data_IF_197561765058
#
_entry.id   IF_197561765058
#
_cell.length_a   1.000
_cell.length_b   1.000
_cell.length_c   1.000
_cell.angle_alpha   90.00
_cell.angle_beta   90.00
_cell.angle_gamma   90.00
#
_symmetry.space_group_name_H-M   'P 1'
#
loop_
_entity.id
_entity.type
_entity.pdbx_description
1 polymer ?
#
# COMPACT_ATOMS: atom_id res chain seq x y z
N UNK A 1 -8.59 -28.41 9.20
CA UNK A 1 -8.14 -28.15 7.75
C UNK A 1 -8.24 -26.23 8.15
N UNK A 2 -7.05 -26.13 7.44
CA UNK A 2 -6.73 -24.89 6.76
C UNK A 2 -7.89 -24.13 6.39
N UNK A 3 -8.96 -24.33 5.52
CA UNK A 3 -9.99 -24.09 4.97
C UNK A 3 -10.91 -23.93 5.51
N UNK A 4 -10.90 -23.75 6.65
CA UNK A 4 -12.24 -23.53 7.99
C UNK A 4 -11.90 -21.70 8.28
N UNK A 5 -10.67 -21.66 8.00
CA UNK A 5 -10.34 -20.50 8.92
C UNK A 5 -9.60 -19.52 8.32
N UNK A 6 -10.66 -18.95 7.35
CA UNK A 6 -10.83 -18.29 6.67
C UNK A 6 -11.36 -16.50 7.08
N UNK A 7 -11.59 -16.43 8.06
CA UNK A 7 -11.93 -15.20 8.83
C UNK A 7 -11.33 -15.01 9.98
N UNK A 8 -10.72 -13.55 10.53
CA UNK A 8 -10.36 -13.78 11.76
C UNK A 8 -11.14 -14.01 13.14
N UNK A 9 -10.58 -14.45 13.93
CA UNK A 9 -11.67 -14.30 15.29
C UNK A 9 -11.91 -13.26 16.11
N UNK A 10 -10.98 -12.24 15.96
CA UNK A 10 -10.79 -11.10 16.39
C UNK A 10 -11.59 -9.48 16.00
N UNK A 11 -11.83 -10.01 14.55
CA UNK A 11 -12.37 -8.39 13.73
C UNK A 11 -13.21 -9.22 12.98
N UNK A 12 -13.60 -10.44 12.16
CA UNK A 12 -13.94 -10.97 11.10
C UNK A 12 -13.57 -10.67 10.26
N UNK A 13 -12.51 -10.13 9.40
CA UNK A 13 -11.43 -9.64 8.34
C UNK A 13 -10.93 -11.11 8.01
N UNK A 14 -11.01 -11.48 6.33
CA UNK A 14 -10.50 -12.48 5.86
C UNK A 14 -8.61 -12.24 6.18
N UNK A 15 -8.27 -13.11 7.13
CA UNK A 15 -6.80 -13.59 7.16
C UNK A 15 -6.21 -14.18 5.51
N UNK A 16 -7.11 -14.81 4.62
CA UNK A 16 -6.23 -15.58 3.31
C UNK A 16 -5.92 -14.36 2.20
N UNK A 17 -6.16 -13.41 2.67
CA UNK A 17 -5.82 -12.06 1.33
C UNK A 17 -4.21 -11.98 0.80
N UNK A 18 -4.44 -12.21 -0.42
CA UNK A 18 -2.97 -11.94 -1.10
C UNK A 18 -2.40 -11.41 -0.50
N UNK A 19 -0.76 -11.15 -0.40
CA UNK A 19 0.27 -10.51 -0.11
C UNK A 19 1.50 -10.36 -0.81
N UNK A 20 2.07 -9.43 -0.71
CA UNK A 20 3.44 -8.89 -2.11
C UNK A 20 3.48 -9.09 -3.17
N UNK A 21 4.31 -10.61 -3.70
CA UNK A 21 4.40 -10.28 -5.24
C UNK A 21 2.96 -10.59 -6.16
N UNK A 22 1.57 -11.08 -5.25
CA UNK A 22 0.52 -11.43 -5.86
C UNK A 22 -0.39 -10.37 -6.00
N UNK A 23 -0.13 -9.36 -4.78
CA UNK A 23 -0.93 -8.26 -5.22
C UNK A 23 0.00 -7.38 -6.15
N UNK A 24 1.39 -7.75 -6.14
CA UNK A 24 1.46 -6.84 -7.70
C UNK A 24 1.49 -7.36 -8.76
N UNK A 25 1.08 -8.38 -9.24
CA UNK A 25 1.14 -9.03 -10.30
C UNK A 25 -0.75 -8.61 -10.64
N UNK A 26 -1.92 -8.28 -9.72
CA UNK A 26 -2.74 -8.31 -9.69
C UNK A 26 -2.60 -6.60 -9.85
N UNK A 27 -2.14 -5.73 -8.89
CA UNK A 27 -2.41 -4.46 -9.20
C UNK A 27 -1.40 -3.94 -11.03
N UNK A 28 -0.90 -4.81 -11.65
CA UNK A 28 0.04 -4.71 -12.53
C UNK A 28 -0.76 -4.93 -14.03
N UNK A 29 -2.04 -5.74 -13.64
CA UNK A 29 -2.96 -6.36 -14.54
C UNK A 29 -4.22 -5.56 -14.50
N UNK A 30 -4.39 -4.57 -13.85
CA UNK A 30 -5.47 -3.67 -13.67
C UNK A 30 -5.35 -2.17 -13.87
N UNK A 31 -3.66 -1.61 -13.60
CA UNK A 31 -3.33 -1.07 -14.43
C UNK A 31 -3.83 -0.33 -15.95
N UNK A 32 -3.88 0.78 -15.96
CA UNK A 32 -4.47 1.11 -17.17
C UNK A 32 -3.41 2.11 -17.70
N UNK A 33 -2.47 2.13 -18.70
CA UNK A 33 -1.51 2.91 -19.06
C UNK A 33 -1.74 3.27 -20.56
N UNK A 34 -1.59 5.22 -20.24
CA UNK A 34 -2.30 5.83 -21.56
C UNK A 34 -1.44 5.73 -22.32
N UNK A 35 -0.80 4.86 -23.42
CA UNK A 35 -0.17 5.09 -24.10
C UNK A 35 -0.67 5.87 -25.70
N UNK A 36 0.03 7.23 -25.22
CA UNK A 36 -0.12 8.16 -26.53
C UNK A 36 0.31 7.46 -28.20
N UNK A 37 0.52 6.80 -28.09
CA UNK A 37 1.05 6.01 -29.90
C UNK A 37 -0.58 5.35 -30.23
N UNK A 38 -1.41 4.80 -29.33
CA UNK A 38 -2.52 4.12 -29.79
C UNK A 38 -3.96 4.94 -29.47
N UNK A 39 -3.95 5.94 -30.96
CA UNK A 39 -5.10 6.45 -31.28
C UNK A 39 -6.48 6.15 -31.27
N UNK A 40 -6.81 4.89 -31.52
CA UNK A 40 -8.46 4.53 -31.56
C UNK A 40 -8.54 3.37 -30.33
N UNK A 41 -9.42 3.47 -29.87
CA UNK A 41 -10.05 2.40 -28.71
C UNK A 41 -10.84 1.20 -29.10
N UNK A 42 -9.81 0.05 -29.48
CA UNK A 42 -10.56 -0.92 -29.74
C UNK A 42 -11.58 -1.71 -29.09
N UNK A 43 -13.01 -2.07 -29.80
CA UNK A 43 -13.62 -2.58 -29.10
C UNK A 43 -14.11 -4.16 -29.71
N UNK A 44 -14.26 -4.60 -28.30
CA UNK A 44 -14.48 -6.39 -28.53
C UNK A 44 -15.72 -6.68 -27.98
N UNK A 45 -16.44 -7.36 -28.55
CA UNK A 45 -17.46 -7.85 -28.59
C UNK A 45 -17.32 -9.33 -27.58
N UNK A 46 -16.49 -10.11 -27.93
CA UNK A 46 -16.43 -11.15 -26.82
C UNK A 46 -15.16 -11.46 -26.27
N UNK A 47 -14.87 -12.48 -25.19
CA UNK A 47 -13.49 -12.56 -24.47
C UNK A 47 -12.79 -13.20 -25.28
N UNK A 48 -13.03 -14.54 -26.32
CA UNK A 48 -12.00 -15.24 -27.00
C UNK A 48 -11.03 -13.97 -27.74
N UNK A 49 -11.78 -12.95 -28.13
CA UNK A 49 -11.23 -12.15 -29.37
C UNK A 49 -9.78 -11.01 -28.50
N UNK A 50 -10.19 -10.82 -27.61
CA UNK A 50 -9.37 -9.73 -26.36
C UNK A 50 -8.35 -10.93 -25.77
N UNK A 51 -8.52 -12.10 -25.61
CA UNK A 51 -7.57 -13.23 -25.67
C UNK A 51 -6.48 -13.48 -27.19
N UNK A 52 -6.78 -13.06 -27.92
CA UNK A 52 -6.52 -13.76 -29.46
C UNK A 52 -5.48 -12.46 -29.62
N UNK A 53 -6.24 -10.85 -29.30
CA UNK A 53 -5.60 -10.14 -29.54
C UNK A 53 -4.54 -9.65 -28.84
N UNK A 54 -4.38 -10.36 -27.94
CA UNK A 54 -2.96 -10.08 -26.45
C UNK A 54 -1.87 -11.27 -26.93
N UNK A 55 -2.45 -12.07 -27.55
CA UNK A 55 -1.56 -13.94 -27.74
C UNK A 55 -0.77 -12.96 -29.05
N UNK A 56 -1.22 -12.56 -30.03
CA UNK A 56 -1.21 -11.41 -31.26
C UNK A 56 -0.02 -10.19 -30.99
N UNK A 57 -0.14 -9.74 -29.95
CA UNK A 57 0.46 -8.87 -28.71
C UNK A 57 0.09 -7.25 -30.06
N UNK A 58 -1.30 -7.24 -30.36
CA UNK A 58 -2.01 -6.16 -30.94
C UNK A 58 -2.44 -5.10 -30.04
N UNK A 59 -2.98 -5.97 -28.59
CA UNK A 59 -2.82 -4.96 -27.45
C UNK A 59 -2.32 -5.16 -26.29
N UNK A 60 -2.13 -4.38 -25.45
CA UNK A 60 -1.24 -5.19 -23.85
C UNK A 60 -2.04 -5.44 -22.94
N UNK A 61 -1.47 -6.12 -22.00
CA UNK A 61 -2.66 -6.12 -20.96
C UNK A 61 -3.15 -4.75 -20.04
N UNK A 62 -2.19 -3.76 -20.14
CA UNK A 62 -2.93 -2.43 -19.26
C UNK A 62 -3.44 -1.56 -20.51
N UNK A 63 -3.51 -1.81 -21.76
CA UNK A 63 -4.03 -0.72 -22.46
C UNK A 63 -5.84 -0.28 -22.49
N UNK A 64 -6.14 0.44 -23.39
CA UNK A 64 -7.65 0.62 -23.22
C UNK A 64 -8.40 0.20 -23.78
N UNK A 65 -9.42 -0.32 -23.50
CA UNK A 65 -10.39 -1.12 -24.24
C UNK A 65 -11.89 -0.86 -24.32
N UNK A 66 -12.73 -1.15 -25.36
CA UNK A 66 -14.50 -0.94 -25.04
C UNK A 66 -14.57 -2.59 -25.11
N UNK A 67 -15.56 -2.79 -24.23
CA UNK A 67 -15.90 -4.31 -23.85
C UNK A 67 -17.38 -4.01 -23.76
N UNK A 68 -18.17 -5.00 -25.03
CA UNK A 68 -19.57 -5.47 -24.44
C UNK A 68 -19.38 -6.51 -23.54
N UNK A 69 -20.10 -5.50 -22.11
CA UNK A 69 -20.26 -6.93 -20.97
C UNK A 69 -21.81 -6.88 -21.24
N UNK A 70 -22.19 -8.49 -20.62
CA UNK A 70 -23.59 -8.87 -20.47
C UNK A 70 -23.55 -9.07 -18.70
N UNK A 71 -24.45 -8.20 -18.79
CA UNK A 71 -24.94 -7.79 -17.43
C UNK A 71 -26.07 -8.79 -17.05
N UNK A 72 -26.55 -9.91 -16.34
CA UNK A 72 -27.36 -10.62 -15.91
C UNK A 72 -27.86 -9.57 -14.82
N UNK A 73 -29.35 -8.88 -15.01
CA UNK A 73 -30.21 -8.59 -13.82
C UNK A 73 -31.36 -9.21 -12.82
N UNK A 74 -31.08 -8.56 -12.10
CA UNK A 74 -31.79 -9.97 -10.68
C UNK A 74 -33.15 -10.80 -11.56
N UNK A 75 -33.65 -9.77 -12.47
CA UNK A 75 -35.18 -10.53 -13.34
C UNK A 75 -34.94 -11.51 -14.25
N UNK A 76 -33.83 -11.80 -14.53
CA UNK A 76 -33.15 -12.83 -15.60
C UNK A 76 -33.01 -11.78 -16.92
N UNK A 77 -33.34 -10.55 -17.25
CA UNK A 77 -33.29 -9.99 -18.44
C UNK A 77 -31.94 -9.97 -18.50
N UNK A 78 -30.96 -10.29 -19.71
CA UNK A 78 -29.60 -9.73 -20.27
C UNK A 78 -29.37 -8.62 -21.05
N UNK A 79 -28.74 -7.94 -20.06
CA UNK A 79 -28.68 -5.94 -20.87
C UNK A 79 -27.60 -6.84 -20.88
N UNK A 80 -26.92 -5.91 -22.59
CA UNK A 80 -25.91 -5.56 -23.16
C UNK A 80 -25.06 -3.98 -22.65
N UNK A 81 -23.96 -3.69 -21.94
CA UNK A 81 -23.39 -2.28 -21.51
C UNK A 81 -22.69 -2.45 -22.73
N UNK A 82 -21.93 -1.40 -22.83
CA UNK A 82 -20.15 -1.02 -23.62
C UNK A 82 -19.75 -0.05 -22.62
N UNK A 83 -18.76 -1.28 -21.93
CA UNK A 83 -17.79 -0.52 -20.92
C UNK A 83 -16.17 -0.28 -21.07
N UNK A 84 -16.20 1.12 -20.55
CA UNK A 84 -14.45 1.13 -20.97
C UNK A 84 -13.96 0.41 -19.60
N UNK A 85 -12.92 -0.64 -20.57
CA UNK A 85 -11.73 -1.39 -19.70
C UNK A 85 -10.55 -1.66 -20.11
N UNK A 86 -9.76 -3.03 -19.03
CA UNK A 86 -8.19 -3.33 -19.81
C UNK A 86 -8.57 -4.74 -19.87
N UNK A 87 -7.80 -4.99 -21.42
CA UNK A 87 -7.53 -7.14 -20.97
C UNK A 87 -7.54 -7.52 -19.69
N UNK A 88 -6.61 -6.95 -19.05
CA UNK A 88 -6.36 -7.17 -17.86
C UNK A 88 -7.11 -7.83 -16.64
N UNK A 89 -8.13 -6.71 -16.59
CA UNK A 89 -9.10 -6.82 -15.78
C UNK A 89 -10.55 -7.66 -15.98
N UNK A 90 -10.50 -8.01 -17.20
CA UNK A 90 -11.38 -8.77 -18.09
C UNK A 90 -10.62 -10.49 -17.79
N UNK A 91 -9.80 -10.51 -17.46
CA UNK A 91 -8.72 -11.73 -17.60
C UNK A 91 -9.13 -11.88 -16.21
N UNK A 92 -8.96 -10.93 -15.26
CA UNK A 92 -9.13 -10.80 -13.40
C UNK A 92 -11.01 -11.31 -13.53
N UNK A 93 -11.25 -10.92 -14.07
CA UNK A 93 -13.10 -11.04 -14.12
C UNK A 93 -13.48 -12.50 -14.55
N UNK A 94 -12.92 -13.42 -15.38
CA UNK A 94 -13.24 -14.69 -15.56
C UNK A 94 -12.77 -15.76 -14.28
N UNK A 95 -12.19 -15.68 -13.22
CA UNK A 95 -11.85 -16.13 -12.14
C UNK A 95 -12.88 -15.96 -11.27
N UNK A 96 -13.59 -14.93 -11.09
CA UNK A 96 -14.20 -14.60 -10.14
C UNK A 96 -16.05 -15.29 -10.19
N UNK A 97 -16.70 -15.69 -9.29
CA UNK A 97 -17.74 -16.94 -9.09
C UNK A 97 -18.88 -15.65 -9.71
N UNK A 98 -19.75 -16.86 -10.41
CA UNK A 98 -21.29 -16.28 -10.94
C UNK A 98 -22.16 -16.21 -10.02
N UNK A 99 -21.90 -14.92 -9.59
CA UNK A 99 -23.22 -14.73 -8.20
C UNK A 99 -23.91 -12.99 -9.06
N UNK A 100 -25.03 -12.93 -8.01
CA UNK A 100 -25.53 -11.32 -8.17
C UNK A 100 -25.03 -10.47 -7.87
N UNK A 101 -25.03 -10.15 -6.37
CA UNK A 101 -23.73 -8.92 -5.92
C UNK A 101 -22.32 -8.88 -6.58
N UNK A 102 -21.76 -9.23 -7.33
CA UNK A 102 -20.33 -9.07 -7.40
C UNK A 102 -20.96 -8.77 -9.01
N UNK A 103 -20.51 -7.45 -9.03
CA UNK A 103 -20.63 -6.09 -9.83
C UNK A 103 -19.62 -6.02 -11.18
N UNK A 104 -18.97 -5.99 -12.30
CA UNK A 104 -18.19 -5.87 -13.06
C UNK A 104 -17.61 -3.91 -12.54
N UNK A 105 -18.10 -3.60 -12.30
CA UNK A 105 -17.92 -2.25 -11.19
C UNK A 105 -16.75 -2.11 -10.52
N UNK A 106 -16.59 -3.45 -9.14
CA UNK A 106 -15.79 -4.12 -8.40
C UNK A 106 -14.14 -3.82 -8.99
N UNK A 107 -14.12 -4.66 -10.14
CA UNK A 107 -12.62 -4.44 -10.73
C UNK A 107 -12.68 -3.84 -11.21
N UNK A 108 -13.17 -2.65 -12.06
CA UNK A 108 -13.19 -1.64 -12.91
C UNK A 108 -12.28 -0.74 -12.27
N UNK A 109 -11.08 -0.78 -11.27
CA UNK A 109 -10.60 0.32 -10.76
C UNK A 109 -9.04 -0.23 -10.68
N UNK A 110 -7.94 0.39 -10.31
CA UNK A 110 -7.02 0.05 -10.49
C UNK A 110 -6.75 -0.95 -8.33
N UNK A 111 -6.42 -2.00 -8.50
CA UNK A 111 -6.75 -2.91 -7.26
C UNK A 111 -5.43 -2.79 -6.40
N UNK A 112 -5.79 -2.42 -5.08
CA UNK A 112 -4.07 -2.14 -4.06
C UNK A 112 -4.84 -3.69 -3.28
N UNK A 113 -3.57 -3.43 -2.14
CA UNK A 113 -4.31 -5.02 -1.26
C UNK A 113 -5.71 -4.37 -0.68
N UNK A 114 -6.16 -3.30 -0.46
CA UNK A 114 -6.97 -2.94 0.06
C UNK A 114 -8.52 -3.20 -0.41
N UNK A 115 -8.70 -3.16 -1.20
CA UNK A 115 -9.63 -3.42 -2.56
C UNK A 115 -9.66 -4.98 -2.63
N UNK A 116 -8.79 -5.63 -2.85
CA UNK A 116 -8.44 -7.40 -3.00
C UNK A 116 -8.81 -7.76 -1.82
N UNK A 117 -8.58 -6.88 -0.49
CA UNK A 117 -8.93 -7.68 1.09
C UNK A 117 -10.44 -7.52 0.68
N UNK A 118 -10.85 -5.88 0.68
CA UNK A 118 -12.65 -6.14 0.46
C UNK A 118 -12.99 -7.07 -0.85
N UNK A 119 -13.11 -7.34 -1.96
CA UNK A 119 -13.42 -8.27 -2.66
C UNK A 119 -13.17 -9.40 -1.95
N UNK A 120 -12.36 -9.80 -1.34
CA UNK A 120 -12.60 -11.28 -0.92
C UNK A 120 -13.49 -11.35 0.26
N UNK A 121 -13.64 -10.30 0.84
CA UNK A 121 -14.66 -10.10 2.29
C UNK A 121 -15.82 -9.91 1.35
N UNK A 122 -16.44 -9.88 0.32
CA UNK A 122 -17.35 -10.16 -0.39
C UNK A 122 -17.52 -10.87 -0.98
N UNK A 123 -16.72 -11.47 -1.84
CA UNK A 123 -16.88 -13.20 -2.09
C UNK A 123 -17.31 -13.65 -0.65
N UNK A 124 -16.49 -13.89 0.51
CA UNK A 124 -16.73 -14.62 1.31
C UNK A 124 -18.07 -14.46 1.59
N UNK A 125 -18.77 -13.43 1.83
CA UNK A 125 -20.41 -13.01 2.37
C UNK A 125 -21.33 -13.27 1.55
N UNK A 126 -20.93 -13.21 0.40
CA UNK A 126 -22.31 -13.62 -0.90
C UNK A 126 -22.09 -14.74 -1.33
N UNK A 127 -21.25 -15.59 -1.58
CA UNK A 127 -20.59 -16.83 -2.39
C UNK A 127 -20.07 -18.25 -1.18
N UNK A 128 -20.00 -17.81 0.11
CA UNK A 128 -19.80 -18.65 1.46
C UNK A 128 -17.71 -19.55 1.02
N UNK A 129 -17.53 -20.10 2.34
CA UNK A 129 -16.86 -20.46 1.91
C UNK A 129 -16.09 -20.95 1.29
N UNK A 130 -16.49 -21.96 0.58
CA UNK A 130 -15.77 -23.16 -0.79
C UNK A 130 -15.42 -22.60 -1.64
N UNK A 131 -16.18 -21.59 -2.19
CA UNK A 131 -15.33 -20.61 -3.38
C UNK A 131 -15.00 -19.30 -3.18
N UNK A 132 -14.72 -19.05 -1.79
CA UNK A 132 -13.81 -17.91 -1.55
C UNK A 132 -12.19 -18.91 -1.64
N UNK A 133 -12.01 -19.87 -0.99
CA UNK A 133 -10.99 -20.65 -1.17
C UNK A 133 -10.62 -20.57 -2.72
N UNK A 134 -11.36 -20.85 -3.51
CA UNK A 134 -11.06 -21.49 -4.92
C UNK A 134 -10.34 -20.50 -5.48
N UNK A 135 -11.52 -19.18 -5.51
CA UNK A 135 -11.73 -18.10 -5.63
C UNK A 135 -10.08 -17.59 -5.59
N UNK A 136 -9.88 -17.93 -4.16
CA UNK A 136 -8.02 -16.94 -2.92
C UNK A 136 -7.34 -17.64 -4.20
N UNK A 137 -6.77 -19.96 -4.65
CA UNK A 137 -6.13 -20.17 -4.89
C UNK A 137 -5.83 -20.11 -6.49
N UNK A 138 -7.44 -19.44 -7.69
CA UNK A 138 -6.90 -18.87 -8.83
C UNK A 138 -6.50 -17.40 -8.74
N UNK A 139 -7.03 -16.88 -7.52
CA UNK A 139 -6.04 -15.32 -7.08
C UNK A 139 -4.77 -15.69 -7.68
N UNK A 140 -4.66 -16.61 -6.42
CA UNK A 140 -2.93 -16.80 -6.35
C UNK A 140 -1.99 -17.24 -7.32
N UNK A 141 -2.70 -18.08 -8.31
CA UNK A 141 -2.53 -18.56 -9.43
C UNK A 141 -1.87 -17.43 -10.96
N UNK A 142 -2.69 -16.60 -10.43
CA UNK A 142 -3.24 -15.17 -11.73
C UNK A 142 -2.25 -14.11 -11.10
N UNK A 143 -2.19 -13.50 -9.85
CA UNK A 143 -1.14 -13.09 -9.74
C UNK A 143 0.49 -13.00 -9.42
N UNK A 144 0.71 -14.31 -9.57
CA UNK A 144 2.25 -14.99 -9.80
C UNK A 144 2.81 -14.80 -10.99
N UNK A 145 1.61 -15.26 -12.28
CA UNK A 145 1.61 -15.32 -13.63
C UNK A 145 2.02 -13.78 -13.98
N UNK A 146 1.16 -13.11 -13.68
CA UNK A 146 1.50 -11.87 -14.18
C UNK A 146 2.63 -10.73 -13.48
N UNK A 147 2.83 -10.98 -12.22
CA UNK A 147 3.77 -10.63 -11.97
C UNK A 147 5.33 -11.04 -11.91
N UNK A 148 5.62 -12.66 -12.84
CA UNK A 148 6.39 -13.06 -13.28
C UNK A 148 6.81 -12.24 -14.43
N UNK A 149 5.46 -12.44 -15.86
CA UNK A 149 5.16 -11.52 -17.08
C UNK A 149 5.63 -9.95 -16.99
N UNK A 150 5.27 -9.07 -16.01
CA UNK A 150 5.41 -8.06 -16.06
C UNK A 150 7.13 -7.59 -15.96
N UNK A 151 7.62 -8.44 -15.35
CA UNK A 151 9.04 -8.17 -15.32
C UNK A 151 9.66 -7.14 -14.72
N UNK A 152 8.89 -6.89 -13.62
CA UNK A 152 8.96 -5.83 -12.96
C UNK A 152 10.23 -5.73 -11.72
N UNK A 153 11.42 -5.26 -11.90
CA UNK A 153 12.98 -5.33 -11.42
C UNK A 153 12.66 -3.70 -10.89
N UNK A 154 13.77 -3.96 -9.48
CA UNK A 154 14.41 -2.97 -8.92
C UNK A 154 15.62 -2.09 -9.21
N UNK A 155 15.51 -1.29 -9.97
CA UNK A 155 17.00 -0.78 -10.20
C UNK A 155 17.88 0.89 -9.24
N UNK A 156 18.82 0.60 -9.23
CA UNK A 156 19.47 1.95 -8.69
C UNK A 156 18.67 3.44 -9.09
N UNK A 157 18.65 3.38 -11.01
CA UNK A 157 17.80 4.47 -11.06
C UNK A 157 16.66 4.66 -10.92
N UNK A 158 15.78 3.99 -10.55
CA UNK A 158 14.67 3.81 -10.47
C UNK A 158 14.12 4.69 -9.38
N UNK A 159 15.17 5.37 -7.96
CA UNK A 159 15.33 5.54 -6.85
C UNK A 159 15.43 7.19 -7.17
N UNK A 160 14.14 7.64 -7.77
CA UNK A 160 14.48 8.99 -8.46
C UNK A 160 14.84 10.36 -7.01
N UNK A 161 15.72 11.08 -7.92
CA UNK A 161 16.31 11.82 -6.20
C UNK A 161 15.58 13.48 -7.01
N UNK A 162 14.87 14.21 -6.27
CA UNK A 162 14.01 15.18 -6.54
C UNK A 162 14.86 16.28 -6.79
N UNK A 163 15.03 16.94 -7.59
CA UNK A 163 15.73 18.41 -7.77
C UNK A 163 15.74 19.84 -7.33
N UNK A 164 14.44 19.30 -6.65
CA UNK A 164 13.98 20.38 -5.57
C UNK A 164 14.62 20.37 -4.64
N UNK A 165 15.25 19.28 -3.83
CA UNK A 165 15.80 18.70 -2.49
C UNK A 165 17.02 19.65 -1.93
N UNK A 166 17.89 20.14 -2.96
CA UNK A 166 18.80 20.81 -2.93
C UNK A 166 18.61 22.49 -2.00
N UNK A 167 17.45 22.87 -3.44
CA UNK A 167 16.74 24.13 -2.48
C UNK A 167 15.60 24.07 -1.50
N UNK A 168 15.55 23.07 -1.11
CA UNK A 168 14.69 23.23 0.23
C UNK A 168 15.62 22.79 1.24
N UNK A 169 16.75 21.89 0.80
CA UNK A 169 17.79 21.96 2.23
C UNK A 169 18.44 23.33 2.73
N UNK A 170 18.72 24.33 1.62
CA UNK A 170 19.09 25.55 1.34
C UNK A 170 18.17 26.87 2.44
N UNK A 171 16.52 26.38 1.78
CA UNK A 171 16.09 27.18 2.37
C UNK A 171 16.30 26.75 4.03
N UNK A 172 15.83 25.63 4.25
CA UNK A 172 15.63 25.13 5.98
C UNK A 172 17.11 25.68 6.89
N UNK A 173 18.38 25.75 6.00
CA UNK A 173 19.36 25.74 6.57
C UNK A 173 19.80 27.24 6.76
N UNK A 174 19.53 28.09 5.92
CA UNK A 174 19.43 29.67 6.04
C UNK A 174 18.23 30.33 7.31
N UNK A 175 17.16 29.68 7.05
CA UNK A 175 15.64 29.84 8.44
C UNK A 175 16.68 29.18 9.91
N UNK A 176 17.50 28.07 9.90
CA UNK A 176 18.42 27.84 11.16
C UNK A 176 19.23 28.87 11.48
N UNK A 177 19.78 29.45 10.35
CA UNK A 177 21.03 30.71 10.53
C UNK A 177 20.27 31.80 11.46
N UNK A 178 18.90 32.42 10.74
CA UNK A 178 18.05 33.18 11.25
C UNK A 178 17.65 32.63 13.00
N UNK A 179 17.40 32.03 13.07
CA UNK A 179 17.17 31.49 14.20
C UNK A 179 18.27 31.35 15.52
N UNK A 180 19.07 31.28 14.89
CA UNK A 180 20.72 31.37 15.37
C UNK A 180 21.19 32.46 16.06
N UNK A 181 20.98 33.66 15.04
CA UNK A 181 21.23 35.05 15.49
C UNK A 181 20.19 35.51 16.42
N UNK A 182 18.74 35.37 16.20
CA UNK A 182 17.72 35.39 17.12
C UNK A 182 18.19 35.30 18.51
N UNK A 183 18.64 33.53 18.86
CA UNK A 183 19.42 33.80 19.93
C UNK A 183 20.54 34.22 20.53
N UNK A 184 21.41 34.56 19.71
CA UNK A 184 22.75 35.43 19.98
C UNK A 184 22.31 36.94 20.51
N UNK A 185 21.11 37.31 20.03
CA UNK A 185 20.47 38.55 20.39
C UNK A 185 19.97 38.56 21.11
N UNK A 186 19.58 37.37 21.72
CA UNK A 186 18.91 37.38 23.35
C UNK A 186 17.28 37.23 22.65
N UNK A 187 16.65 37.37 22.24
CA UNK A 187 15.48 37.59 21.44
C UNK A 187 14.23 36.29 21.49
N UNK A 188 15.13 35.00 21.86
CA UNK A 188 14.61 33.68 22.21
C UNK A 188 15.42 32.95 23.36
N UNK A 189 14.80 31.96 23.48
CA UNK A 189 15.44 31.04 24.45
C UNK A 189 15.80 29.99 23.93
N UNK A 190 16.86 29.02 24.75
CA UNK A 190 17.61 27.77 24.14
C UNK A 190 16.64 26.44 24.11
N UNK A 191 15.02 26.75 24.70
CA UNK A 191 14.35 25.84 24.41
C UNK A 191 13.22 26.11 23.14
N UNK A 192 13.26 27.40 22.73
CA UNK A 192 12.44 27.56 21.67
C UNK A 192 13.03 27.42 20.81
N UNK A 193 14.47 27.95 20.94
CA UNK A 193 15.60 27.40 18.99
C UNK A 193 15.74 26.14 19.13
N UNK A 194 15.56 25.17 19.87
CA UNK A 194 15.52 23.92 19.57
C UNK A 194 14.20 23.08 19.33
N UNK A 195 13.18 23.81 19.20
CA UNK A 195 12.29 23.12 19.27
C UNK A 195 11.70 23.99 17.76
N UNK A 196 11.86 25.04 17.26
CA UNK A 196 12.09 25.70 15.92
C UNK A 196 12.41 25.07 15.02
N UNK A 197 14.06 25.01 15.74
CA UNK A 197 15.08 23.94 14.25
C UNK A 197 14.46 22.72 14.24
N UNK A 198 13.77 21.77 15.23
CA UNK A 198 13.73 20.56 14.44
C UNK A 198 12.27 20.44 14.12
N UNK A 199 11.16 21.99 14.16
CA UNK A 199 10.02 21.49 13.20
C UNK A 199 10.51 22.02 11.94
N UNK A 200 10.71 22.86 11.95
CA UNK A 200 11.79 23.44 10.47
C UNK A 200 12.32 22.28 9.81
N UNK A 201 13.06 21.34 10.42
CA UNK A 201 13.67 20.13 9.42
C UNK A 201 12.63 19.39 9.55
N UNK A 202 11.58 19.06 10.64
CA UNK A 202 10.82 18.25 10.24
C UNK A 202 9.44 18.46 8.83
N UNK A 203 9.22 19.65 8.72
CA UNK A 203 8.73 20.72 7.83
C UNK A 203 9.74 20.09 5.82
N UNK A 204 10.79 20.35 6.03
CA UNK A 204 11.75 20.09 5.12
C UNK A 204 11.77 18.93 4.85
N UNK A 205 11.47 17.70 5.47
CA UNK A 205 11.75 16.12 5.43
C UNK A 205 10.29 15.83 4.47
N UNK A 206 9.52 16.60 4.79
CA UNK A 206 7.83 15.97 4.57
C UNK A 206 8.22 17.23 3.00
N UNK A 207 8.23 18.04 2.91
CA UNK A 207 8.49 18.77 1.33
C UNK A 207 9.03 17.32 0.44
N UNK A 208 10.55 17.68 1.21
CA UNK A 208 11.25 16.67 -0.09
C UNK A 208 10.48 15.31 0.06
N UNK A 209 9.87 14.61 0.55
CA UNK A 209 8.80 13.24 0.65
C UNK A 209 7.85 13.56 -0.39
N UNK A 210 7.09 14.83 -0.48
CA UNK A 210 6.00 15.32 -1.06
C UNK A 210 6.61 15.31 -2.48
N UNK A 211 7.63 15.86 -2.86
CA UNK A 211 8.30 16.46 -4.39
C UNK A 211 8.57 14.99 -4.90
N UNK A 212 9.29 14.24 -4.04
CA UNK A 212 9.69 13.07 -4.09
C UNK A 212 8.66 12.07 -4.61
N UNK A 213 8.10 11.93 -3.77
CA UNK A 213 6.62 11.22 -4.03
C UNK A 213 6.34 11.27 -6.00
N UNK A 214 6.06 12.53 -5.73
CA UNK A 214 5.40 13.25 -7.15
C UNK A 214 6.71 13.10 -8.78
N UNK A 215 7.84 13.18 -7.89
CA UNK A 215 8.24 12.49 -9.14
C UNK A 215 8.58 11.30 -9.93
N UNK A 216 8.50 10.11 -9.01
CA UNK A 216 8.32 8.89 -8.73
C UNK A 216 7.31 8.72 -9.43
N UNK A 217 5.61 9.40 -8.85
CA UNK A 217 4.31 8.98 -9.49
C UNK A 217 4.60 9.53 -11.34
N UNK A 218 5.43 10.20 -11.48
CA UNK A 218 5.44 10.60 -13.09
C UNK A 218 5.87 9.49 -14.19
N UNK A 219 4.96 8.96 -14.81
CA UNK A 219 5.37 8.35 -16.06
C UNK A 219 6.38 8.69 -17.05
N UNK A 220 7.31 7.35 -17.50
CA UNK A 220 8.37 7.82 -18.40
C UNK A 220 7.99 8.54 -19.40
N UNK A 221 8.62 8.69 -20.50
CA UNK A 221 8.02 9.20 -21.83
C UNK A 221 7.38 8.49 -22.65
N UNK A 222 7.28 6.70 -21.89
CA UNK A 222 6.78 5.75 -22.97
C UNK A 222 5.70 5.64 -22.37
N UNK A 223 5.10 6.20 -21.29
CA UNK A 223 3.68 5.95 -20.69
C UNK A 223 3.93 4.89 -19.36
N UNK A 224 5.37 4.04 -19.14
CA UNK A 224 5.11 3.18 -18.07
C UNK A 224 5.75 3.76 -16.66
N UNK A 225 4.92 3.25 -15.59
CA UNK A 225 5.21 3.70 -14.23
C UNK A 225 6.68 2.98 -13.68
N UNK A 226 6.87 3.69 -12.80
CA UNK A 226 8.45 3.58 -12.03
C UNK A 226 7.63 2.39 -10.83
N UNK A 227 8.88 1.00 -10.95
CA UNK A 227 8.86 0.21 -10.40
C UNK A 227 8.41 0.53 -8.95
N UNK A 228 9.43 0.92 -8.28
CA UNK A 228 9.32 1.03 -6.79
C UNK A 228 8.03 2.10 -6.15
N UNK A 229 7.54 2.92 -7.39
CA UNK A 229 6.09 3.59 -6.88
C UNK A 229 5.15 2.41 -7.26
N UNK A 230 4.99 1.68 -7.91
CA UNK A 230 4.16 0.27 -8.13
C UNK A 230 4.17 -0.66 -7.29
N UNK A 231 5.35 -0.33 -6.62
CA UNK A 231 5.21 -1.32 -5.08
C UNK A 231 4.77 -0.84 -4.22
N UNK A 232 4.93 0.51 -3.82
CA UNK A 232 4.53 1.46 -3.07
C UNK A 232 2.98 1.38 -2.27
N UNK A 233 2.55 1.86 -4.42
CA UNK A 233 1.50 2.41 -4.73
C UNK A 233 0.60 1.08 -4.13
N UNK A 234 0.58 0.02 -4.16
CA UNK A 234 0.06 -1.17 -4.39
C UNK A 234 -0.28 -1.56 -3.19
N UNK A 235 0.46 -1.13 -2.59
CA UNK A 235 0.93 -1.64 -0.91
C UNK A 235 1.46 -3.01 -1.08
N UNK A 236 1.71 -3.38 -2.09
CA UNK A 236 2.35 -4.92 -1.38
C UNK A 236 3.75 -5.13 -0.89
N UNK A 237 4.69 -3.85 -1.24
CA UNK A 237 5.53 -3.83 -0.26
C UNK A 237 6.44 -2.20 -0.55
N UNK A 238 7.05 -1.73 0.93
CA UNK A 238 7.31 -0.48 0.60
C UNK A 238 6.31 0.06 1.33
N UNK A 239 6.63 1.15 1.95
CA UNK A 239 5.98 2.33 2.48
C UNK A 239 6.60 3.59 2.31
N UNK A 240 5.77 4.88 1.97
CA UNK A 240 6.34 6.12 1.72
C UNK A 240 7.39 5.85 2.50
N UNK A 241 7.13 6.06 3.63
CA UNK A 241 8.45 6.72 4.53
C UNK A 241 9.69 6.06 4.41
N UNK A 242 9.69 4.41 3.81
CA UNK A 242 11.17 3.42 3.29
C UNK A 242 11.56 4.48 1.93
N UNK A 243 10.50 4.91 1.45
CA UNK A 243 11.06 5.49 -0.19
C UNK A 243 11.44 6.86 -0.27
N UNK A 244 11.02 7.53 0.86
CA UNK A 244 11.59 8.87 1.50
C UNK A 244 12.71 8.59 2.00
N UNK A 245 13.58 7.20 2.60
CA UNK A 245 14.50 7.34 3.28
C UNK A 245 15.84 6.60 2.23
N UNK A 246 15.14 6.52 0.75
CA UNK A 246 15.70 5.95 0.01
C UNK A 246 16.05 6.80 -1.33
N UNK A 247 15.26 7.89 -1.80
CA UNK A 247 15.30 8.79 -2.37
C UNK A 247 14.87 10.20 -2.19
N UNK A 248 14.54 10.51 -0.94
CA UNK A 248 15.10 11.90 -0.39
C UNK A 248 15.80 12.06 0.49
N UNK A 249 15.61 12.45 1.76
CA UNK A 249 16.16 12.15 2.78
C UNK A 249 15.91 11.38 4.08
N UNK A 250 17.01 11.22 4.76
CA UNK A 250 16.73 10.40 6.01
C UNK A 250 16.14 11.55 7.27
N UNK A 251 16.34 12.61 7.69
CA UNK A 251 15.69 13.31 8.50
C UNK A 251 16.25 13.64 9.91
N UNK A 252 15.41 13.56 10.94
CA UNK A 252 16.20 13.78 12.50
C UNK A 252 15.62 12.09 12.69
N UNK A 253 17.19 12.32 13.73
CA UNK A 253 17.45 10.61 14.69
C UNK A 253 17.03 11.12 16.01
N UNK A 254 16.21 9.91 16.73
CA UNK A 254 16.22 10.59 18.38
C UNK A 254 17.39 9.58 18.65
N UNK A 255 17.79 10.08 19.90
CA UNK A 255 18.82 9.59 20.75
C UNK A 255 18.08 8.53 21.77
N UNK A 256 18.95 7.73 22.76
CA UNK A 256 18.47 6.61 23.22
C UNK A 256 17.39 7.09 24.93
N UNK A 257 17.97 8.50 25.00
CA UNK A 257 16.87 9.64 25.57
C UNK A 257 15.73 9.37 25.49
N UNK A 258 15.45 9.56 23.80
CA UNK A 258 14.01 10.09 23.11
C UNK A 258 13.89 11.81 22.79
N UNK A 259 15.30 12.36 23.27
CA UNK A 259 15.58 13.74 22.71
C UNK A 259 15.80 13.60 20.98
N UNK A 260 15.53 14.29 19.97
CA UNK A 260 16.13 14.38 18.63
C UNK A 260 17.10 15.56 18.65
N UNK A 261 17.96 14.76 18.04
CA UNK A 261 19.38 15.54 17.36
C UNK A 261 19.18 16.38 16.99
N UNK A 262 18.96 17.74 17.13
CA UNK A 262 19.05 18.75 15.95
C UNK A 262 19.70 18.14 14.78
N UNK A 263 20.77 17.94 14.63
CA UNK A 263 21.69 18.25 13.25
C UNK A 263 20.81 17.09 12.47
N UNK A 264 19.98 16.89 11.46
CA UNK A 264 19.76 16.22 10.28
C UNK A 264 20.64 15.13 9.94
N UNK A 265 20.15 14.07 8.94
CA UNK A 265 20.72 13.37 8.14
C UNK A 265 19.83 13.79 6.71
N UNK A 266 21.14 14.69 6.28
CA UNK A 266 20.39 14.75 4.55
C UNK A 266 20.61 14.61 3.61
N UNK A 267 22.01 13.33 3.47
CA UNK A 267 21.99 12.27 2.86
C UNK A 267 20.88 11.16 2.85
N UNK A 268 20.71 11.00 1.65
CA UNK A 268 19.76 9.13 1.51
C UNK A 268 20.94 8.34 0.95
N UNK A 269 20.14 6.95 0.93
CA UNK A 269 20.56 5.79 0.60
C UNK A 269 21.15 5.88 -0.69
N UNK A 270 20.57 6.40 -1.77
CA UNK A 270 21.17 6.02 -2.77
C UNK A 270 22.07 7.25 -3.13
N UNK A 271 22.57 7.98 -2.69
CA UNK A 271 23.91 9.07 -2.31
C UNK A 271 24.70 8.21 -1.23
N UNK A 272 24.37 7.60 0.00
CA UNK A 272 24.94 7.11 0.90
C UNK A 272 25.48 8.05 1.54
N UNK A 273 25.65 7.63 2.90
CA UNK A 273 25.79 8.02 4.16
C UNK A 273 27.04 8.26 4.72
N UNK A 274 27.44 9.72 5.24
CA UNK A 274 28.73 10.10 5.84
C UNK A 274 29.15 9.20 7.04
N UNK A 275 30.38 8.90 7.61
CA UNK A 275 30.72 8.47 8.69
C UNK A 275 29.88 8.75 9.46
N UNK A 276 29.55 9.89 9.87
CA UNK A 276 29.03 10.90 11.14
C UNK A 276 27.65 10.90 10.27
N UNK A 277 27.06 11.09 9.64
CA UNK A 277 25.16 10.82 9.88
C UNK A 277 25.12 8.73 10.06
N UNK A 278 26.01 7.72 9.76
CA UNK A 278 25.64 6.47 9.75
C UNK A 278 25.75 6.66 11.21
N UNK A 279 26.79 7.12 12.23
CA UNK A 279 27.35 6.92 13.70
C UNK A 279 25.98 7.05 14.22
N UNK A 280 25.32 8.47 13.76
CA UNK A 280 23.93 8.88 14.48
C UNK A 280 22.79 8.40 14.21
N UNK A 281 22.97 7.55 13.02
CA UNK A 281 21.74 6.89 12.92
C UNK A 281 21.81 5.49 13.88
N UNK A 282 22.58 4.49 13.99
CA UNK A 282 23.15 3.53 15.02
C UNK A 282 22.23 3.86 16.48
N UNK A 283 21.97 4.91 16.77
CA UNK A 283 21.63 4.71 18.29
C UNK A 283 19.63 4.31 18.06
N UNK A 284 19.58 5.10 17.15
CA UNK A 284 17.79 4.52 16.82
C UNK A 284 17.65 3.33 16.36
N UNK A 285 18.62 2.94 15.37
CA UNK A 285 18.16 1.69 15.04
C UNK A 285 18.52 -0.23 16.28
N UNK A 286 19.89 0.46 16.74
CA UNK A 286 19.69 -0.70 18.17
C UNK A 286 19.29 -0.45 19.15
N UNK A 287 18.45 0.40 19.65
CA UNK A 287 17.15 0.80 20.54
C UNK A 287 16.38 0.38 20.17
N UNK A 288 15.88 0.44 18.87
CA UNK A 288 14.48 -0.53 18.26
C UNK A 288 14.79 -2.19 18.30
N UNK A 289 15.97 -2.56 17.91
CA UNK A 289 16.69 -4.02 18.07
C UNK A 289 16.09 -4.24 19.40
N UNK A 290 16.59 -3.65 20.55
CA UNK A 290 17.01 -3.50 22.02
C UNK A 290 15.17 -4.12 22.09
N UNK A 291 14.78 -3.04 22.13
CA UNK A 291 13.52 -2.86 22.57
C UNK A 291 12.54 -4.08 22.24
N UNK A 292 12.61 -4.47 20.42
CA UNK A 292 11.80 -5.32 20.30
C UNK A 292 12.02 -6.84 21.08
N UNK A 293 13.34 -6.64 21.33
CA UNK A 293 13.37 -7.97 21.88
C UNK A 293 13.24 -8.64 23.17
N UNK A 294 13.06 -7.18 24.27
CA UNK A 294 12.77 -6.85 25.48
C UNK A 294 11.29 -6.98 25.84
N UNK A 295 10.75 -6.31 24.60
CA UNK A 295 8.79 -6.39 24.32
C UNK A 295 8.32 -7.82 24.01
N UNK A 296 9.31 -8.88 23.48
CA UNK A 296 8.43 -10.53 22.75
C UNK A 296 8.14 -10.52 24.34
N UNK A 297 8.94 -10.72 25.91
CA UNK A 297 8.95 -11.49 26.63
C UNK A 297 7.44 -10.56 27.38
N UNK A 298 7.27 -9.61 27.69
CA UNK A 298 6.35 -8.97 28.27
C UNK A 298 4.72 -9.19 27.08
N UNK A 299 5.05 -9.39 25.90
CA UNK A 299 3.45 -9.63 24.94
C UNK A 299 3.27 -11.29 25.62
N UNK A 300 3.77 -12.21 25.66
CA UNK A 300 3.79 -13.29 26.30
C UNK A 300 2.93 -13.59 27.19
N UNK A 301 3.53 -12.43 28.00
CA UNK A 301 3.09 -12.45 29.70
C UNK A 301 1.79 -11.87 29.79
N UNK A 302 1.52 -10.92 28.93
CA UNK A 302 0.28 -9.97 28.92
C UNK A 302 -1.17 -11.33 28.26
N UNK A 303 -0.65 -11.96 27.37
CA UNK A 303 -1.53 -12.83 26.55
C UNK A 303 -1.68 -14.21 28.00
N UNK A 304 -0.72 -14.55 28.38
CA UNK A 304 -1.12 -15.41 29.13
C UNK A 304 -1.49 -15.60 30.57
N UNK A 305 -1.50 -14.46 31.40
CA UNK A 305 -3.01 -13.05 32.49
C UNK A 305 -3.93 -13.38 31.74
N UNK A 306 -4.29 -13.11 30.38
CA UNK A 306 -5.61 -12.69 29.88
C UNK A 306 -6.34 -14.60 29.54
N UNK A 307 -5.19 -15.03 29.37
CA UNK A 307 -5.99 -16.33 28.80
C UNK A 307 -6.49 -16.90 30.72
N UNK A 308 -5.53 -16.76 31.46
CA UNK A 308 -5.70 -16.91 32.82
C UNK A 308 -6.75 -16.68 33.61
N UNK A 309 -7.47 -15.44 33.37
CA UNK A 309 -8.76 -15.14 33.81
C UNK A 309 -9.65 -15.17 32.93
N UNK A 310 -10.04 -15.46 31.76
CA UNK A 310 -10.70 -16.12 30.74
C UNK A 310 -11.28 -17.37 30.21
N UNK A 311 -10.11 -18.43 30.62
CA UNK A 311 -10.34 -19.68 30.89
C UNK A 311 -11.39 -20.25 30.78
N UNK A 312 -11.83 -19.94 32.32
CA UNK A 312 -13.21 -20.61 32.16
C UNK A 312 -14.59 -20.18 31.45
N UNK A 313 -14.41 -19.11 30.82
CA UNK A 313 -15.66 -18.82 30.02
C UNK A 313 -16.38 -18.73 29.10
N UNK A 314 -17.27 -20.05 29.23
CA UNK A 314 -17.96 -21.06 28.14
C UNK A 314 -19.04 -20.81 27.76
N UNK A 315 -19.49 -20.96 27.06
CA UNK A 315 -21.07 -20.54 26.15
C UNK A 315 -21.90 -21.39 26.47
N UNK A 316 -22.60 -21.83 27.17
CA UNK A 316 -23.09 -23.14 27.97
C UNK A 316 -25.01 -22.85 27.75
N UNK A 317 -25.67 -21.64 27.32
CA UNK A 317 -26.83 -21.65 26.95
C UNK A 317 -27.57 -20.89 26.12
N UNK A 318 -28.32 -21.04 25.10
CA UNK A 318 -28.67 -20.29 23.80
C UNK A 318 -29.20 -18.81 24.43
N UNK A 319 -30.08 -18.70 25.07
CA UNK A 319 -30.75 -17.36 25.60
C UNK A 319 -30.41 -17.48 27.49
N UNK A 320 -29.80 -16.60 27.69
CA UNK A 320 -30.22 -16.74 29.52
C UNK A 320 -31.33 -15.08 29.55
N UNK A 321 -32.68 -14.63 28.57
CA UNK A 321 -33.62 -13.71 29.23
C UNK A 321 -33.39 -12.44 29.71
N UNK A 322 -32.31 -12.14 29.58
CA UNK A 322 -31.79 -10.70 30.24
C UNK A 322 -32.26 -9.13 29.19
N UNK A 323 -32.60 -8.58 30.03
CA UNK A 323 -33.39 -7.47 29.30
C UNK A 323 -32.04 -6.48 29.24
N UNK A 324 -31.31 -6.59 29.99
CA UNK A 324 -30.41 -5.77 30.37
C UNK A 324 -29.31 -5.67 28.98
N UNK A 325 -29.09 -4.55 28.54
CA UNK A 325 -27.83 -4.20 27.59
C UNK A 325 -27.51 -2.65 27.38
N UNK A 326 -26.32 -2.69 27.31
CA UNK A 326 -25.18 -1.91 26.70
C UNK A 326 -25.46 -0.52 25.27
N UNK A 327 -26.21 0.43 25.45
CA UNK A 327 -26.40 1.09 24.11
C UNK A 327 -24.93 1.91 23.86
N UNK A 328 -24.84 1.45 23.03
CA UNK A 328 -23.28 2.18 21.87
C UNK A 328 -24.14 3.41 21.41
N UNK A 329 -24.19 4.53 22.04
CA UNK A 329 -23.88 5.88 21.11
C UNK A 329 -22.61 5.77 20.13
N UNK A 330 -23.28 5.99 18.89
CA UNK A 330 -22.49 6.26 17.78
C UNK A 330 -21.75 7.78 17.47
N UNK A 331 -20.97 8.28 18.33
CA UNK A 331 -20.40 9.38 18.16
C UNK A 331 -19.63 9.03 16.54
#
# INVERSE_FOLDING_TARGET
>A
MSTNNILSPSNGRPIIVPSKDIVLGIYYLTLLEEDPEVREVQTFAEFSHVEYALHEGIVHTCSRIKYRMQKSAADGTVSSEIVETTPGRLILWQIFPQHKDLTFDLINQVLTVKEITSIVDLVYRSCGQRETVEFSDKLMYLGFKYASQSGISFGCKDMIIPDTKAAHVEDASEKIREFSIQYQDGLITKSERYNKVVDEWSKCTDLIARDMMKAISLCDEKGKYNSIYMMANSGARGSASQMKQLAGMRGLMAKPSGEIIETPIISNFREGLSVFEYFNSTHGARKGLADTALKTANSGYLTRRLVDVAQDCTVVEHDCGTSGALLRERS
#
